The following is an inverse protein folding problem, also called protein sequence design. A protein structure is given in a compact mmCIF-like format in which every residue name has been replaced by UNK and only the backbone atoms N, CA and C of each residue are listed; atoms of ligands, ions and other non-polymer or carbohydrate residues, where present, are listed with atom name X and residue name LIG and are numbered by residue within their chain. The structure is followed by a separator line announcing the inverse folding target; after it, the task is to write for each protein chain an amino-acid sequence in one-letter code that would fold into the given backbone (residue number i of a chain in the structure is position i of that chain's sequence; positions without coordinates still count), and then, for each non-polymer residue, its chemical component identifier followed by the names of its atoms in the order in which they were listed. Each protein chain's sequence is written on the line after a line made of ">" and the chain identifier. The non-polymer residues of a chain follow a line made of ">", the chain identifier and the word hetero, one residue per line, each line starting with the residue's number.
data_IF_045871325665
#
_entry.id   IF_045871325665
#
_cell.length_a   1.000
_cell.length_b   1.000
_cell.length_c   1.000
_cell.angle_alpha   90.00
_cell.angle_beta   90.00
_cell.angle_gamma   90.00
#
_symmetry.space_group_name_H-M   'P 1'
#
loop_
_entity.id
_entity.type
_entity.pdbx_description
1 polymer ?
#
# COMPACT_ATOMS: atom_id res chain seq x y z
N UNK A 1 24.81 -2.27 -0.27
CA UNK A 1 23.77 -1.64 -0.06
C UNK A 1 23.29 -0.80 -1.83
N UNK A 2 22.14 -0.55 -1.39
CA UNK A 2 21.53 -0.11 -2.32
C UNK A 2 21.97 1.12 -2.19
N UNK A 3 21.95 2.39 -3.62
CA UNK A 3 22.56 3.67 -3.47
C UNK A 3 21.45 4.70 -2.62
N UNK A 4 22.78 5.38 -1.89
CA UNK A 4 21.86 6.40 -0.87
C UNK A 4 20.95 7.22 -1.40
N UNK A 5 20.96 7.79 -2.46
CA UNK A 5 20.53 8.14 -3.20
C UNK A 5 19.09 7.60 -3.79
N UNK A 6 18.75 6.26 -4.07
CA UNK A 6 18.07 5.31 -4.17
C UNK A 6 16.85 5.21 -2.81
N UNK A 7 17.36 5.25 -1.65
CA UNK A 7 16.40 4.94 -0.76
C UNK A 7 16.34 6.71 -0.46
N UNK A 8 16.73 7.75 -0.81
CA UNK A 8 16.54 9.18 -0.50
C UNK A 8 15.13 9.17 -1.28
N UNK A 9 15.37 9.10 -2.50
CA UNK A 9 14.15 9.25 -3.64
C UNK A 9 13.34 8.49 -3.30
N UNK A 10 12.73 7.00 -2.86
CA UNK A 10 11.99 6.01 -2.47
C UNK A 10 11.39 6.61 -1.52
N UNK A 11 12.04 7.44 -0.12
CA UNK A 11 11.54 7.53 0.62
C UNK A 11 10.67 9.08 0.57
N UNK A 12 11.08 10.07 -0.32
CA UNK A 12 10.30 11.05 -0.57
C UNK A 12 9.27 10.78 -1.13
N UNK A 13 9.10 9.80 -2.75
CA UNK A 13 8.28 9.31 -3.44
C UNK A 13 6.97 9.14 -2.21
N UNK A 14 7.65 8.00 -1.60
CA UNK A 14 6.21 7.20 -0.75
C UNK A 14 5.80 8.02 0.62
N UNK A 15 6.39 9.02 0.77
CA UNK A 15 5.56 10.34 1.67
C UNK A 15 4.90 11.33 0.98
N UNK A 16 5.29 11.97 -0.48
CA UNK A 16 4.54 12.67 -0.89
C UNK A 16 3.42 11.31 -1.72
N UNK A 17 3.57 10.30 -2.02
CA UNK A 17 1.84 9.58 -2.61
C UNK A 17 1.15 9.72 -1.06
N UNK A 18 1.68 9.60 -0.10
CA UNK A 18 0.52 9.34 1.33
C UNK A 18 0.42 10.52 1.30
N UNK A 19 0.76 11.72 1.53
CA UNK A 19 0.09 12.65 1.46
C UNK A 19 -0.85 13.64 0.80
N UNK A 20 -0.14 13.01 -0.33
CA UNK A 20 -1.58 13.15 -1.77
C UNK A 20 -2.69 13.51 -1.89
N UNK A 21 -3.61 12.25 -1.29
CA UNK A 21 -4.90 12.24 -0.69
C UNK A 21 -5.45 13.59 0.53
N UNK A 22 -4.57 13.67 1.38
CA UNK A 22 -4.61 14.58 2.54
C UNK A 22 -4.65 16.27 1.61
N UNK A 23 -3.75 16.20 1.31
CA UNK A 23 -3.49 17.35 0.71
C UNK A 23 -4.44 17.70 -0.55
N UNK A 24 -4.86 16.88 -0.64
CA UNK A 24 -6.41 17.20 -2.10
C UNK A 24 -7.70 17.38 -1.08
N UNK A 25 -7.87 16.27 -0.16
CA UNK A 25 -9.24 16.49 0.84
C UNK A 25 -9.04 17.76 1.42
N UNK A 26 -7.92 18.44 2.14
CA UNK A 26 -8.59 19.45 3.13
C UNK A 26 -7.82 20.47 2.47
N UNK A 27 -6.99 20.97 1.27
CA UNK A 27 -6.44 22.18 0.72
C UNK A 27 -5.51 21.78 0.99
N UNK A 28 -4.35 21.27 1.28
CA UNK A 28 -3.16 21.62 2.04
C UNK A 28 -1.95 22.57 1.02
N UNK A 29 -1.31 23.47 1.70
CA UNK A 29 -0.51 24.06 0.68
C UNK A 29 0.64 23.45 0.19
N UNK A 30 0.74 23.32 -0.93
CA UNK A 30 1.33 22.49 -1.70
C UNK A 30 2.83 23.30 -1.47
N UNK A 31 2.81 24.42 -2.03
CA UNK A 31 4.28 25.30 -1.64
C UNK A 31 5.19 24.73 -0.52
N UNK A 32 4.22 24.78 1.07
CA UNK A 32 5.21 24.29 2.14
C UNK A 32 5.05 22.94 2.14
N UNK A 33 4.01 22.02 1.29
CA UNK A 33 4.71 20.46 1.50
C UNK A 33 5.85 20.30 0.62
N UNK A 34 6.30 21.03 -0.52
CA UNK A 34 7.70 20.69 -0.98
C UNK A 34 8.45 20.12 0.12
N UNK A 35 8.43 20.55 1.60
CA UNK A 35 9.70 19.88 2.86
C UNK A 35 9.38 18.67 3.02
N UNK A 36 7.75 18.34 2.32
CA UNK A 36 7.95 16.72 2.31
C UNK A 36 8.94 15.60 1.64
N UNK A 37 9.79 16.58 0.90
CA UNK A 37 10.67 15.80 0.16
C UNK A 37 12.27 15.48 0.64
N UNK A 38 12.78 16.73 1.17
CA UNK A 38 13.55 15.79 1.99
C UNK A 38 13.08 15.61 3.13
N UNK A 39 11.93 15.29 3.79
CA UNK A 39 11.67 14.90 5.02
C UNK A 39 11.85 13.27 5.11
N UNK A 40 10.67 13.17 3.68
CA UNK A 40 10.62 11.71 3.43
C UNK A 40 12.17 10.85 2.84
N UNK A 41 12.60 11.75 2.19
CA UNK A 41 14.12 11.41 2.00
C UNK A 41 14.84 11.59 3.01
N UNK A 42 15.16 11.99 3.90
CA UNK A 42 15.88 11.49 5.13
C UNK A 42 14.86 10.37 6.07
N UNK A 43 13.88 10.34 6.22
CA UNK A 43 13.39 8.79 6.83
C UNK A 43 13.74 7.89 5.82
N UNK A 44 13.67 7.56 4.56
CA UNK A 44 14.44 6.71 3.76
C UNK A 44 15.94 6.42 4.11
N UNK A 45 16.87 7.50 4.59
CA UNK A 45 18.08 7.46 4.43
C UNK A 45 18.14 7.21 6.52
N UNK A 46 17.11 7.29 7.06
CA UNK A 46 17.64 7.03 8.53
C UNK A 46 18.48 5.37 9.08
N UNK A 47 17.45 4.40 8.47
CA UNK A 47 18.90 3.18 8.33
C UNK A 47 20.45 3.72 8.15
N UNK A 48 20.66 4.53 7.23
CA UNK A 48 22.20 4.43 7.20
C UNK A 48 23.03 5.32 8.07
N UNK A 49 22.47 5.72 9.07
CA UNK A 49 23.33 6.17 10.31
C UNK A 49 24.32 5.53 10.98
N UNK A 50 24.13 4.30 10.46
CA UNK A 50 24.78 3.30 11.42
C UNK A 50 26.41 3.21 10.71
N UNK A 51 26.56 4.09 9.24
CA UNK A 51 27.33 4.48 9.17
C UNK A 51 28.45 5.62 9.30
N UNK A 52 27.68 6.32 10.01
CA UNK A 52 28.30 7.68 10.62
C UNK A 52 28.51 8.15 11.85
N UNK A 53 27.87 7.14 12.78
CA UNK A 53 27.62 6.92 14.14
C UNK A 53 28.95 6.28 14.69
N UNK A 54 29.18 6.47 15.78
CA UNK A 54 31.09 5.03 16.32
C UNK A 54 29.72 4.75 17.37
N UNK A 55 28.60 5.57 17.61
CA UNK A 55 27.74 4.89 19.13
C UNK A 55 26.62 3.52 18.35
N UNK A 56 26.55 2.19 19.15
CA UNK A 56 26.10 1.35 19.17
C UNK A 56 25.94 0.89 17.64
N UNK A 57 26.84 0.80 16.95
CA UNK A 57 27.40 0.60 15.59
C UNK A 57 26.88 -0.92 15.66
N UNK A 58 27.28 -2.11 16.18
CA UNK A 58 26.87 -3.26 16.04
C UNK A 58 25.00 -3.59 16.05
N UNK A 59 24.45 -2.84 16.95
CA UNK A 59 23.12 -3.10 17.34
C UNK A 59 22.10 -2.22 16.47
N UNK A 60 22.89 -0.87 15.51
CA UNK A 60 22.48 -0.27 14.42
C UNK A 60 22.41 -0.90 13.41
N UNK A 61 23.52 -1.53 13.21
CA UNK A 61 23.56 -2.58 12.18
C UNK A 61 22.77 -4.01 11.81
N UNK A 62 22.70 -4.19 13.05
CA UNK A 62 21.37 -5.56 13.39
C UNK A 62 20.42 -4.92 13.12
N UNK A 63 19.61 -3.47 13.46
CA UNK A 63 18.52 -3.53 12.77
C UNK A 63 18.33 -2.95 11.54
N UNK A 64 19.51 -2.17 10.76
CA UNK A 64 19.42 -1.85 9.31
C UNK A 64 19.16 -3.17 8.51
N UNK A 65 19.98 -4.49 9.06
CA UNK A 65 19.58 -5.80 8.61
C UNK A 65 18.35 -6.64 8.28
N UNK A 66 17.32 -5.89 9.66
CA UNK A 66 16.14 -6.35 9.18
C UNK A 66 15.09 -6.07 8.98
N UNK A 67 13.96 -6.81 8.25
CA UNK A 67 12.68 -6.55 7.58
C UNK A 67 12.06 -5.20 8.26
N UNK A 68 12.45 -4.79 9.55
CA UNK A 68 11.35 -4.12 10.14
C UNK A 68 11.89 -2.34 9.18
N UNK A 69 12.95 -2.67 9.23
CA UNK A 69 13.31 -1.38 8.10
C UNK A 69 12.99 -0.92 6.70
N UNK A 70 12.17 -2.17 6.38
CA UNK A 70 11.23 -1.32 5.24
C UNK A 70 10.30 -0.55 5.38
N UNK A 71 9.77 0.09 6.98
CA UNK A 71 9.40 1.02 7.57
C UNK A 71 10.13 1.99 7.34
N UNK A 72 11.23 2.40 7.07
CA UNK A 72 12.36 3.48 6.21
C UNK A 72 12.00 3.86 4.66
N UNK A 73 11.20 3.71 4.01
CA UNK A 73 10.95 4.03 2.71
C UNK A 73 11.82 1.98 2.05
N UNK A 74 11.15 1.23 2.24
CA UNK A 74 11.06 -0.11 1.78
C UNK A 74 12.96 -0.61 2.01
N UNK A 75 13.58 0.72 2.73
CA UNK A 75 14.85 0.27 2.77
C UNK A 75 15.94 -1.13 2.87
N UNK A 76 15.40 -2.32 3.53
CA UNK A 76 15.75 -3.61 3.41
C UNK A 76 15.14 -3.86 2.44
N UNK A 77 14.31 -3.72 1.69
CA UNK A 77 13.98 -4.57 0.05
C UNK A 77 14.91 -4.40 -0.81
N UNK A 78 14.81 -2.98 -0.92
CA UNK A 78 15.83 -2.22 -1.53
C UNK A 78 17.43 -3.02 -1.88
N UNK A 79 18.01 -2.97 -0.01
CA UNK A 79 19.22 -3.63 0.17
C UNK A 79 19.38 -4.41 -0.15
N UNK A 80 17.96 -6.11 -1.08
CA UNK A 80 18.32 -7.51 -0.91
C UNK A 80 19.52 -7.22 -2.26
N UNK A 81 20.08 -8.59 -2.42
CA UNK A 81 21.14 -8.74 -3.26
C UNK A 81 20.37 -8.99 -5.04
N UNK A 82 19.54 -8.63 -4.78
CA UNK A 82 18.73 -9.46 -6.34
C UNK A 82 18.45 -7.43 -6.89
N UNK A 83 18.25 -6.75 -5.84
CA UNK A 83 18.46 -5.24 -6.39
C UNK A 83 19.73 -4.59 -6.11
N UNK A 84 19.79 -4.61 -5.47
CA UNK A 84 22.27 -4.45 -5.59
C UNK A 84 22.31 -5.01 -6.78
N UNK A 85 21.97 -6.22 -7.58
CA UNK A 85 22.66 -6.24 -8.40
C UNK A 85 22.50 -5.58 -9.59
N UNK A 86 21.43 -4.63 -9.41
CA UNK A 86 21.03 -3.91 -10.67
C UNK A 86 21.08 -2.21 -10.08
N UNK A 87 22.14 -2.12 -10.01
CA UNK A 87 22.65 -0.60 -9.57
C UNK A 87 21.57 0.48 -10.59
N UNK A 88 22.01 0.48 -11.79
CA UNK A 88 21.96 1.48 -12.42
C UNK A 88 20.31 1.25 -13.12
N UNK A 89 19.82 0.53 -12.83
CA UNK A 89 18.06 -0.04 -12.76
C UNK A 89 17.47 0.50 -11.76
N UNK A 90 17.87 0.52 -10.45
CA UNK A 90 17.70 0.56 -8.87
C UNK A 90 17.33 2.02 -9.01
N UNK A 91 18.90 3.07 -9.05
CA UNK A 91 18.72 4.63 -9.15
C UNK A 91 17.77 5.39 -10.48
N UNK A 92 17.79 4.07 -11.37
CA UNK A 92 16.83 5.18 -12.66
C UNK A 92 15.36 5.02 -12.38
N UNK A 93 15.09 3.85 -11.80
CA UNK A 93 13.91 3.41 -11.48
C UNK A 93 13.50 4.42 -10.10
N UNK A 94 14.17 4.21 -9.08
CA UNK A 94 13.50 5.74 -8.20
C UNK A 94 13.69 7.03 -8.41
N UNK A 95 14.39 7.42 -9.57
CA UNK A 95 14.22 8.41 -10.12
C UNK A 95 12.97 8.75 -10.78
N UNK A 96 12.52 7.65 -11.61
CA UNK A 96 11.29 7.66 -11.95
C UNK A 96 9.87 7.44 -11.31
N UNK A 97 10.21 6.75 -10.28
CA UNK A 97 8.87 6.96 -8.85
C UNK A 97 9.04 7.96 -8.58
N UNK A 98 9.98 8.60 -8.47
CA UNK A 98 10.04 10.32 -7.64
C UNK A 98 9.20 11.35 -8.34
N UNK A 99 9.95 11.23 -9.71
CA UNK A 99 9.02 12.47 -10.55
C UNK A 99 7.35 11.56 -10.47
N UNK A 100 7.32 10.63 -10.73
CA UNK A 100 5.98 10.13 -10.90
C UNK A 100 5.12 10.64 -9.51
N UNK A 101 5.30 10.43 -8.96
CA UNK A 101 4.95 11.06 -7.37
C UNK A 101 5.16 12.62 -7.09
N UNK A 102 6.00 12.90 -7.43
CA UNK A 102 5.72 14.65 -8.10
C UNK A 102 4.60 15.23 -8.52
N UNK A 103 4.58 14.61 -9.69
CA UNK A 103 3.37 14.51 -11.02
C UNK A 103 2.23 14.18 -10.37
N UNK A 104 1.68 12.98 -9.46
CA UNK A 104 0.54 12.85 -8.79
C UNK A 104 0.60 13.80 -7.56
N UNK A 105 1.46 14.74 -7.13
CA UNK A 105 1.09 15.19 -5.74
C UNK A 105 0.80 16.65 -6.19
N UNK A 106 1.06 17.21 -7.36
CA UNK A 106 1.12 18.18 -8.22
C UNK A 106 -0.39 18.45 -8.40
N UNK A 107 -0.15 17.06 -9.45
CA UNK A 107 -1.87 16.87 -10.69
C UNK A 107 -2.62 16.55 -9.58
N UNK A 108 -2.78 16.11 -8.91
CA UNK A 108 -3.75 16.01 -7.49
C UNK A 108 -5.07 17.25 -7.94
N UNK A 109 -4.38 18.19 -8.01
CA UNK A 109 -5.00 19.64 -7.81
C UNK A 109 -6.25 19.89 -9.01
N UNK A 110 -5.58 19.27 -10.69
CA UNK A 110 -6.42 19.37 -11.67
C UNK A 110 -7.39 18.19 -11.44
N UNK A 111 -7.46 17.00 -10.56
CA UNK A 111 -8.09 15.93 -10.59
C UNK A 111 -9.30 16.18 -10.02
N UNK A 112 -9.83 17.14 -9.10
CA UNK A 112 -11.06 17.79 -8.70
C UNK A 112 -11.73 18.77 -9.51
N UNK A 113 -12.16 18.20 -10.16
CA UNK A 113 -13.49 19.45 -11.13
C UNK A 113 -14.24 19.76 -10.07
N UNK A 114 -14.20 21.37 -9.86
CA UNK A 114 -15.04 22.30 -9.52
C UNK A 114 -16.42 22.11 -10.17
N UNK A 115 -17.43 22.17 -9.71
CA UNK A 115 -18.80 22.40 -10.21
C UNK A 115 -19.46 20.96 -10.47
N UNK A 116 -20.33 20.47 -9.42
CA UNK A 116 -21.47 19.45 -9.24
C UNK A 116 -22.84 20.52 -10.09
N UNK A 117 -23.14 20.18 -11.14
CA UNK A 117 -24.56 20.03 -11.78
C UNK A 117 -24.69 18.68 -12.31
N UNK A 118 -25.39 17.69 -12.78
CA UNK A 118 -26.38 17.06 -13.54
C UNK A 118 -25.62 16.09 -13.51
N UNK A 119 -25.57 15.06 -12.20
CA UNK A 119 -24.89 13.39 -12.60
C UNK A 119 -25.76 12.47 -13.38
N UNK A 120 -25.34 12.37 -14.28
CA UNK A 120 -25.86 11.20 -14.81
C UNK A 120 -25.22 9.58 -14.03
N UNK A 121 -26.04 8.53 -13.88
CA UNK A 121 -25.07 7.33 -13.35
C UNK A 121 -24.22 6.69 -14.09
N UNK A 122 -23.45 7.26 -15.23
CA UNK A 122 -22.27 6.70 -15.63
C UNK A 122 -20.98 7.20 -14.85
N UNK A 123 -21.22 8.53 -14.93
CA UNK A 123 -20.56 9.48 -13.99
C UNK A 123 -20.14 9.27 -12.74
N UNK A 124 -21.45 9.01 -12.05
CA UNK A 124 -21.18 8.71 -10.68
C UNK A 124 -20.19 6.88 -10.36
N UNK A 125 -20.38 5.50 -11.17
CA UNK A 125 -19.92 4.66 -11.62
C UNK A 125 -18.40 4.83 -11.82
N UNK A 126 -17.87 5.62 -12.85
CA UNK A 126 -16.86 6.55 -12.98
C UNK A 126 -15.95 6.89 -11.82
N UNK A 127 -16.62 7.40 -11.28
CA UNK A 127 -16.11 8.04 -9.78
C UNK A 127 -15.48 7.46 -8.94
N UNK A 128 -16.78 6.34 -8.57
CA UNK A 128 -16.88 5.54 -7.48
C UNK A 128 -15.56 3.96 -8.15
N UNK A 129 -15.19 3.56 -9.27
CA UNK A 129 -14.19 2.45 -10.45
C UNK A 129 -13.02 3.78 -9.87
N UNK A 130 -12.82 4.62 -9.91
CA UNK A 130 -11.78 5.67 -9.61
C UNK A 130 -11.45 5.47 -8.41
N UNK A 131 -12.22 5.68 -7.69
CA UNK A 131 -12.20 5.96 -5.91
C UNK A 131 -11.25 4.25 -5.62
N UNK A 132 -12.45 3.53 -5.66
CA UNK A 132 -11.93 2.45 -5.90
C UNK A 132 -10.45 1.81 -6.16
N UNK A 133 -10.05 1.79 -7.10
CA UNK A 133 -8.87 1.84 -7.77
C UNK A 133 -8.40 2.29 -6.99
N UNK A 134 -7.55 3.76 -6.93
CA UNK A 134 -6.71 4.27 -6.10
C UNK A 134 -6.71 4.08 -4.55
N UNK A 135 -7.70 3.87 -4.02
CA UNK A 135 -7.82 3.57 -2.64
C UNK A 135 -7.09 1.79 -2.84
N UNK A 136 -7.56 0.70 -3.86
CA UNK A 136 -6.88 -0.38 -3.80
C UNK A 136 -5.61 -0.46 -4.16
N UNK A 137 -5.03 0.67 -4.82
CA UNK A 137 -3.60 0.44 -5.06
C UNK A 137 -2.36 1.23 -3.76
N UNK A 138 -3.35 2.35 -2.80
CA UNK A 138 -2.53 2.23 -1.63
C UNK A 138 -2.49 1.02 -0.60
N UNK A 139 -4.01 0.28 -0.74
CA UNK A 139 -3.96 -0.69 0.20
C UNK A 139 -3.22 -1.80 -0.36
N UNK A 140 -2.78 -1.94 -1.29
CA UNK A 140 -2.38 -3.33 -2.05
C UNK A 140 -0.52 -2.96 -1.56
N UNK A 141 -0.23 -1.50 -1.77
CA UNK A 141 1.20 -1.45 -1.62
C UNK A 141 1.29 -1.49 0.31
N UNK A 142 0.25 -1.07 0.93
CA UNK A 142 0.69 -1.54 2.66
C UNK A 142 0.30 -3.27 2.68
N UNK A 143 -0.08 -4.22 1.61
CA UNK A 143 -0.44 -5.35 2.28
C UNK A 143 1.09 -5.65 1.48
N UNK A 144 1.42 -4.94 0.62
CA UNK A 144 3.16 -5.69 0.29
C UNK A 144 4.31 -5.65 1.00
N UNK A 145 4.24 -4.52 2.08
CA UNK A 145 4.61 -4.29 3.02
C UNK A 145 4.70 -5.20 4.05
N UNK A 146 3.21 -5.44 4.97
CA UNK A 146 3.16 -6.73 5.40
C UNK A 146 3.46 -8.01 5.36
N UNK A 147 3.09 -8.11 4.04
CA UNK A 147 4.14 -9.93 3.39
C UNK A 147 5.40 -9.08 3.03
N UNK A 148 6.17 -8.50 2.63
CA UNK A 148 7.35 -8.42 2.99
C UNK A 148 7.68 -8.73 4.35
N UNK A 149 7.14 -7.70 5.28
CA UNK A 149 8.09 -8.03 6.74
C UNK A 149 7.28 -9.66 7.44
N UNK A 150 6.53 -9.55 6.91
CA UNK A 150 6.33 -11.20 7.13
C UNK A 150 7.30 -12.16 6.49
N UNK A 151 7.57 -11.91 5.32
CA UNK A 151 8.82 -13.02 4.37
C UNK A 151 8.02 -14.01 3.69
N UNK A 152 6.77 -13.45 3.51
CA UNK A 152 5.48 -14.52 3.11
C UNK A 152 5.12 -14.18 1.62
N UNK A 153 5.78 -13.41 0.76
CA UNK A 153 6.12 -13.52 -0.83
C UNK A 153 6.04 -14.75 -1.38
N UNK A 154 6.29 -15.93 -0.81
CA UNK A 154 6.62 -17.28 -1.07
C UNK A 154 5.23 -17.93 -1.23
N UNK A 155 4.60 -17.94 0.28
CA UNK A 155 3.20 -17.91 0.44
C UNK A 155 2.04 -17.99 -0.59
N UNK A 156 2.66 -16.78 -1.32
CA UNK A 156 1.42 -15.68 -1.97
C UNK A 156 1.83 -16.73 -3.26
N UNK A 157 3.09 -16.53 -4.02
CA UNK A 157 3.04 -17.71 -5.23
C UNK A 157 2.75 -18.61 -4.94
N UNK A 158 3.02 -19.47 -4.29
CA UNK A 158 2.17 -20.63 -3.62
C UNK A 158 1.13 -21.59 -4.35
N UNK A 159 0.27 -20.00 -4.18
CA UNK A 159 -1.01 -20.27 -4.75
C UNK A 159 -1.13 -20.27 -6.25
N UNK A 160 -0.31 -19.91 -7.21
CA UNK A 160 -0.13 -20.43 -8.51
C UNK A 160 0.49 -21.39 -9.08
N UNK A 161 1.36 -22.07 -8.03
CA UNK A 161 2.14 -23.36 -7.68
C UNK A 161 3.81 -23.14 -8.32
N UNK A 162 3.91 -21.77 -8.22
CA UNK A 162 5.43 -21.37 -7.92
C UNK A 162 6.19 -21.06 -6.54
N UNK A 163 7.21 -21.12 -6.56
CA UNK A 163 8.26 -20.85 -5.43
C UNK A 163 8.91 -19.04 -5.35
N UNK A 164 8.56 -18.72 -6.61
CA UNK A 164 9.64 -17.45 -6.90
C UNK A 164 8.73 -15.88 -5.91
N UNK A 165 9.83 -15.24 -5.56
CA UNK A 165 9.06 -14.32 -4.63
C UNK A 165 9.19 -13.38 -5.90
N UNK A 166 9.77 -12.89 -6.38
CA UNK A 166 9.14 -11.70 -7.97
C UNK A 166 7.83 -12.24 -8.56
N UNK A 167 7.13 -13.76 -8.40
CA UNK A 167 5.62 -13.86 -8.87
C UNK A 167 4.91 -13.50 -7.54
N UNK A 168 5.64 -13.59 -6.32
CA UNK A 168 4.55 -13.32 -5.06
C UNK A 168 4.33 -12.29 -5.13
N UNK A 169 5.35 -11.02 -5.31
CA UNK A 169 5.43 -9.71 -5.23
C UNK A 169 4.03 -9.33 -6.70
N UNK A 170 4.19 -9.66 -7.67
CA UNK A 170 3.26 -9.10 -8.49
C UNK A 170 1.89 -9.98 -8.82
N UNK A 171 1.65 -10.72 -7.98
CA UNK A 171 0.57 -10.86 -7.81
C UNK A 171 -0.54 -10.35 -6.63
N UNK A 172 0.33 -9.84 -5.80
CA UNK A 172 -0.42 -8.95 -5.19
C UNK A 172 -1.21 -7.34 -5.68
N UNK A 173 -0.87 -7.32 -6.76
CA UNK A 173 -1.55 -6.06 -7.59
C UNK A 173 -3.05 -6.53 -7.90
N UNK A 174 -2.92 -7.85 -8.50
CA UNK A 174 -4.16 -8.77 -8.99
C UNK A 174 -5.13 -9.06 -7.91
N UNK A 175 -4.91 -9.53 -6.60
CA UNK A 175 -5.81 -9.66 -5.51
C UNK A 175 -5.88 -8.71 -4.93
N UNK A 176 -4.85 -7.83 -4.83
CA UNK A 176 -5.25 -6.65 -3.96
C UNK A 176 -6.34 -5.82 -4.99
N UNK A 177 -5.98 -5.58 -6.14
CA UNK A 177 -7.04 -4.78 -6.76
C UNK A 177 -8.70 -5.45 -6.42
N UNK A 178 -8.32 -6.66 -6.87
CA UNK A 178 -9.79 -7.72 -6.62
C UNK A 178 -10.13 -7.96 -5.30
N UNK A 179 -9.56 -7.89 -4.32
CA UNK A 179 -9.84 -7.26 -2.82
C UNK A 179 -10.51 -6.04 -2.71
N UNK A 180 -9.90 -4.71 -3.50
CA UNK A 180 -10.54 -3.30 -3.83
C UNK A 180 -11.74 -3.45 -3.78
N UNK A 181 -12.10 -4.33 -4.89
CA UNK A 181 -13.54 -3.68 -5.49
C UNK A 181 -14.47 -4.42 -4.25
N UNK A 182 -14.28 -5.84 -3.73
CA UNK A 182 -14.81 -6.13 -2.95
C UNK A 182 -15.10 -5.13 -1.57
N UNK A 183 -13.88 -4.58 -1.46
CA UNK A 183 -14.30 -3.34 -0.03
C UNK A 183 -15.10 -2.45 -0.72
N UNK A 184 -14.83 -1.74 -2.07
CA UNK A 184 -15.72 -0.78 -2.28
C UNK A 184 -17.07 -1.12 -2.48
N UNK A 185 -17.46 -2.23 -3.15
CA UNK A 185 -18.44 -2.68 -3.04
C UNK A 185 -19.11 -2.51 -1.85
N UNK A 186 -18.51 -2.73 -0.82
CA UNK A 186 -18.92 -3.65 0.60
C UNK A 186 -19.29 -1.89 1.00
N UNK A 187 -18.21 -1.36 0.96
CA UNK A 187 -18.56 0.05 1.43
C UNK A 187 -19.76 1.02 0.66
N UNK A 188 -20.17 0.71 -0.61
CA UNK A 188 -21.00 1.87 -1.16
C UNK A 188 -22.24 1.04 -0.96
N UNK A 189 -22.15 -0.45 -0.59
CA UNK A 189 -23.98 -1.06 0.19
C UNK A 189 -24.00 -0.54 1.41
N UNK A 190 -22.93 -0.95 2.53
CA UNK A 190 -23.34 -0.85 3.80
C UNK A 190 -23.27 0.60 4.41
N UNK A 191 -22.71 1.78 3.85
CA UNK A 191 -22.54 2.90 4.26
C UNK A 191 -23.06 4.25 3.83
N UNK A 192 -23.64 5.26 4.12
CA UNK A 192 -24.40 6.30 3.47
C UNK A 192 -23.77 6.96 3.45
N UNK A 193 -23.99 8.09 2.28
CA UNK A 193 -22.63 9.20 2.23
C UNK A 193 -22.00 9.72 3.18
N UNK A 194 -22.75 10.20 3.69
CA UNK A 194 -21.91 11.18 5.11
C UNK A 194 -20.78 10.01 6.11
N UNK A 195 -21.21 8.77 5.91
CA UNK A 195 -20.41 8.16 6.47
C UNK A 195 -19.05 7.82 5.52
N UNK A 196 -18.96 7.41 4.74
CA UNK A 196 -18.47 7.18 3.26
C UNK A 196 -17.35 8.11 3.30
N UNK A 197 -17.64 9.78 3.53
CA UNK A 197 -17.04 10.87 3.81
C UNK A 197 -16.00 11.18 5.21
N UNK A 198 -15.98 9.88 6.12
CA UNK A 198 -16.09 10.70 7.24
C UNK A 198 -14.29 9.48 7.18
N UNK A 199 -13.10 9.87 7.12
CA UNK A 199 -11.78 8.54 7.24
C UNK A 199 -11.92 7.91 8.49
N UNK A 200 -12.18 8.33 9.37
CA UNK A 200 -12.31 7.74 10.73
C UNK A 200 -12.89 6.19 10.52
N UNK A 201 -14.73 6.86 10.06
CA UNK A 201 -15.21 5.68 9.74
C UNK A 201 -14.96 4.66 8.72
N UNK A 202 -14.33 5.26 7.92
CA UNK A 202 -14.07 4.32 6.74
C UNK A 202 -12.56 3.53 7.02
N UNK A 203 -12.16 4.12 7.88
CA UNK A 203 -10.61 3.01 8.38
C UNK A 203 -11.59 1.78 9.25
N UNK A 204 -12.51 2.83 10.25
CA UNK A 204 -13.02 1.21 11.01
C UNK A 204 -13.60 0.46 9.68
N UNK A 205 -14.99 0.44 9.22
CA UNK A 205 -15.44 -0.41 7.94
C UNK A 205 -14.72 -0.49 7.75
N UNK A 206 -13.51 -0.28 6.85
CA UNK A 206 -12.44 -1.23 6.05
C UNK A 206 -11.85 -2.20 7.39
N UNK A 207 -11.67 -2.10 8.42
CA UNK A 207 -10.60 -2.74 9.27
C UNK A 207 -11.38 -4.27 9.31
N UNK A 208 -12.93 -3.87 9.71
CA UNK A 208 -14.26 -5.28 9.71
C UNK A 208 -14.52 -5.69 8.78
N UNK A 209 -14.70 -5.17 7.61
CA UNK A 209 -14.97 -5.58 6.36
C UNK A 209 -13.38 -6.65 6.13
N UNK A 210 -12.20 -6.26 6.29
CA UNK A 210 -10.79 -7.37 6.63
C UNK A 210 -11.13 -8.50 7.25
N UNK A 211 -12.21 -8.49 8.04
CA UNK A 211 -12.29 -9.88 8.89
C UNK A 211 -13.13 -10.58 8.12
N UNK A 212 -14.10 -9.94 7.57
CA UNK A 212 -14.71 -10.39 6.17
C UNK A 212 -14.73 -11.48 5.62
N UNK A 213 -13.61 -10.75 4.81
CA UNK A 213 -12.74 -10.76 3.77
C UNK A 213 -11.92 -11.91 4.00
N UNK A 214 -11.26 -12.18 5.24
CA UNK A 214 -10.04 -12.88 5.88
C UNK A 214 -11.37 -13.91 5.92
N UNK A 215 -12.03 -14.49 6.98
CA UNK A 215 -12.96 -15.69 7.06
C UNK A 215 -13.68 -15.97 5.33
N UNK A 216 -13.93 -15.05 4.53
CA UNK A 216 -14.43 -15.79 3.29
C UNK A 216 -13.56 -16.41 2.33
N UNK A 217 -12.24 -15.60 2.26
CA UNK A 217 -11.21 -15.83 1.40
C UNK A 217 -9.65 -16.67 1.95
N UNK A 218 -9.36 -16.62 3.01
CA UNK A 218 -8.25 -17.06 3.56
C UNK A 218 -9.00 -18.14 4.52
N UNK A 219 -9.82 -18.16 5.48
CA UNK A 219 -10.01 -19.28 6.46
C UNK A 219 -11.20 -20.46 5.66
N UNK A 220 -11.73 -19.42 4.37
CA UNK A 220 -12.70 -20.80 3.93
C UNK A 220 -12.47 -21.25 2.53
N UNK A 221 -11.93 -20.29 1.48
CA UNK A 221 -11.52 -20.14 0.32
C UNK A 221 -10.18 -20.40 -0.11
N UNK A 222 -9.35 -20.43 0.72
CA UNK A 222 -7.96 -21.09 0.74
C UNK A 222 -7.95 -22.43 0.63
N UNK A 223 -8.42 -23.00 1.71
CA UNK A 223 -8.83 -24.51 1.85
C UNK A 223 -9.38 -25.31 0.51
N UNK A 224 -10.58 -24.85 0.33
CA UNK A 224 -11.20 -24.92 -0.76
C UNK A 224 -10.61 -25.21 -2.19
N UNK A 225 -9.58 -23.87 -2.44
CA UNK A 225 -8.81 -23.86 -3.56
C UNK A 225 -7.34 -24.79 -3.67
N UNK A 226 -6.73 -24.96 -2.63
CA UNK A 226 -5.59 -26.34 -2.58
C UNK A 226 -6.76 -27.74 -2.60
N UNK A 227 -8.00 -27.86 -2.25
CA UNK A 227 -9.11 -28.82 -2.53
C UNK A 227 -9.43 -29.42 -3.73
N UNK A 228 -9.79 -28.30 -4.14
CA UNK A 228 -9.78 -28.55 -5.57
C UNK A 228 -8.42 -28.73 -6.75
N UNK A 229 -7.60 -28.50 -5.79
CA UNK A 229 -6.28 -28.73 -6.94
C UNK A 229 -5.83 -30.45 -5.83
N UNK A 230 -6.75 -31.04 -5.44
CA UNK A 230 -6.51 -32.51 -4.45
C UNK A 230 -5.07 -32.20 -3.58
N UNK A 231 -5.06 -31.39 -3.43
CA UNK A 231 -3.95 -31.39 -1.97
C UNK A 231 -5.26 -30.63 -0.92
N UNK A 232 -4.71 -31.70 -0.23
CA UNK A 232 -5.67 -32.01 1.13
C UNK A 232 -4.96 -32.10 3.03
N UNK A 233 -3.78 -31.46 2.20
CA UNK A 233 -3.06 -31.07 3.27
C UNK A 233 -3.38 -29.93 4.36
N UNK A 234 -4.41 -28.90 3.94
CA UNK A 234 -4.50 -27.90 4.52
C UNK A 234 -6.20 -28.02 5.55
N UNK A 235 -6.39 -27.48 6.67
CA UNK A 235 -7.30 -27.30 7.24
C UNK A 235 -8.21 -26.51 6.90
N UNK A 236 -9.45 -26.93 7.20
CA UNK A 236 -10.75 -26.01 6.82
C UNK A 236 -11.70 -26.28 7.98
N UNK A 237 -11.64 -25.23 8.98
CA UNK A 237 -11.39 -23.92 8.53
C UNK A 237 -9.43 -23.68 8.90
N UNK A 238 -9.09 -22.70 7.69
CA UNK A 238 -7.32 -22.20 7.52
C UNK A 238 -7.18 -20.84 8.66
N UNK A 239 -6.88 -21.03 9.67
CA UNK A 239 -6.33 -20.34 10.70
C UNK A 239 -4.84 -19.62 10.39
N UNK A 240 -4.90 -18.32 9.79
CA UNK A 240 -3.77 -17.54 9.28
C UNK A 240 -3.67 -16.45 9.92
N UNK A 241 -3.27 -15.81 11.17
CA UNK A 241 -2.97 -14.74 12.49
C UNK A 241 -2.66 -13.30 11.05
N UNK A 242 -1.39 -14.24 10.81
CA UNK A 242 -0.24 -13.45 9.90
C UNK A 242 -1.36 -12.30 8.85
N UNK A 243 -1.68 -13.34 8.02
CA UNK A 243 -2.87 -13.10 7.01
C UNK A 243 -3.89 -11.98 7.40
N UNK A 244 -4.68 -12.20 8.83
CA UNK A 244 -5.43 -11.57 9.04
C UNK A 244 -5.39 -10.35 9.59
N UNK A 245 -4.49 -9.93 9.98
CA UNK A 245 -3.51 -9.17 10.37
C UNK A 245 -3.10 -8.02 8.91
N UNK A 246 -3.12 -8.62 7.97
CA UNK A 246 -2.62 -7.60 6.38
C UNK A 246 -4.12 -7.72 5.67
N UNK A 247 -4.88 -8.22 6.11
CA UNK A 247 -6.11 -7.88 5.41
C UNK A 247 -6.50 -6.72 6.21
N UNK A 248 -7.27 -6.41 7.50
CA UNK A 248 -7.32 -5.54 8.59
C UNK A 248 -6.58 -4.62 8.34
N UNK A 249 -5.42 -4.05 7.96
CA UNK A 249 -4.14 -3.35 7.23
C UNK A 249 -4.89 -2.82 5.61
N UNK A 250 -4.94 -3.88 5.26
CA UNK A 250 -5.39 -3.72 3.77
C UNK A 250 -6.52 -3.02 3.98
N UNK A 251 -7.58 -3.23 4.67
CA UNK A 251 -8.89 -2.49 4.97
C UNK A 251 -8.94 -1.31 5.48
N UNK A 252 -8.16 -0.94 6.37
CA UNK A 252 -7.88 0.20 7.28
C UNK A 252 -7.61 1.32 5.90
N UNK A 253 -6.26 0.92 5.28
CA UNK A 253 -5.61 1.76 4.46
C UNK A 253 -6.73 1.92 3.51
N UNK A 254 -7.60 1.04 3.16
CA UNK A 254 -8.40 1.47 1.72
C UNK A 254 -9.63 1.91 1.98
N UNK A 255 -10.04 1.72 3.75
CA UNK A 255 -11.14 2.94 3.89
C UNK A 255 -10.68 3.97 4.07
N UNK A 256 -9.74 4.07 4.73
CA UNK A 256 -9.17 5.79 4.69
C UNK A 256 -9.10 6.23 3.37
N UNK A 257 -8.41 6.30 2.55
CA UNK A 257 -7.87 6.33 1.33
C UNK A 257 -9.10 6.71 0.46
N UNK A 258 -10.05 5.50 0.49
CA UNK A 258 -11.67 6.15 -0.05
C UNK A 258 -12.09 6.87 0.06
N UNK A 259 -12.56 6.98 2.28
CA UNK A 259 -13.20 8.32 2.33
C UNK A 259 -12.59 9.24 2.42
N UNK A 260 -11.28 9.58 1.94
CA UNK A 260 -10.32 10.87 1.46
C UNK A 260 -10.60 11.41 0.50
N UNK A 261 -10.88 10.31 -0.92
CA UNK A 261 -11.45 10.76 -2.14
C UNK A 261 -13.30 10.85 -1.86
N UNK A 262 -13.47 10.99 -0.81
CA UNK A 262 -14.94 11.44 -0.86
C UNK A 262 -14.86 12.71 -0.19
N UNK A 263 -14.85 13.68 -1.33
CA UNK A 263 -14.96 14.90 -0.82
C UNK A 263 -16.53 15.40 -0.88
N UNK A 264 -17.16 15.65 0.28
CA UNK A 264 -18.45 16.09 0.08
C UNK A 264 -17.83 17.67 0.26
N UNK A 265 -18.64 18.87 -0.41
CA UNK A 265 -18.85 19.99 -0.34
C UNK A 265 -18.78 20.20 1.44
N UNK A 266 -18.39 20.62 2.07
CA UNK A 266 -18.99 21.70 3.58
C UNK A 266 -19.52 22.51 3.38
#
# INVERSE_FOLDING_TARGET
>A
MAPAITHFLVGAALLLLVVTPFASRYDIDREHAVWLIPLGGIWGLAPDVHHVTPVFETQLYAIHNSPWVDLFGLHYTLDRPAVRARYLESVFGSIVVFVLAVAVFWGSRWANPMSTDGKTRGRRITITCRRTVIAAAYATIALGVVVSIQENFRAVSALVGTSSVLIGGLLLIPIGTGIGFCYGGGLQLGLNSQQRSRPGFGAVAGCLSGVFVWIGGVAVGVPIWFWLRSVHSVPLPFFHVESLIGLCIYGLVFGTMYSLLCNEPG
#
